data_IF_834716952684
#
_entry.id   IF_834716952684
#
_cell.length_a   1.000
_cell.length_b   1.000
_cell.length_c   1.000
_cell.angle_alpha   90.00
_cell.angle_beta   90.00
_cell.angle_gamma   90.00
#
_symmetry.space_group_name_H-M   'P 1'
#
loop_
_entity.id
_entity.type
_entity.pdbx_description
1 polymer ?
#
# COMPACT_ATOMS: atom_id res chain seq x y z
N UNK A 1 -4.82 7.57 -13.54
CA UNK A 1 -4.63 6.28 -12.11
C UNK A 1 -3.51 5.63 -12.00
N UNK A 2 -2.86 5.33 -12.86
CA UNK A 2 -1.37 4.04 -12.95
C UNK A 2 -0.53 4.92 -11.66
N UNK A 3 0.12 6.42 -12.62
CA UNK A 3 0.28 7.25 -11.73
C UNK A 3 0.04 7.24 -10.21
N UNK A 4 -0.87 7.41 -10.21
CA UNK A 4 -1.47 8.06 -8.76
C UNK A 4 -0.89 6.63 -7.51
N UNK A 5 -1.62 5.59 -7.93
CA UNK A 5 -0.96 4.14 -7.86
C UNK A 5 0.41 4.07 -6.93
N UNK A 6 1.47 4.13 -8.40
CA UNK A 6 2.61 4.33 -8.68
C UNK A 6 3.09 5.02 -7.07
N UNK A 7 2.80 6.35 -7.04
CA UNK A 7 3.02 7.46 -5.81
C UNK A 7 2.48 6.24 -4.65
N UNK A 8 1.44 5.93 -4.53
CA UNK A 8 1.03 5.25 -3.32
C UNK A 8 1.84 3.99 -3.06
N UNK A 9 1.86 3.17 -4.05
CA UNK A 9 3.16 1.79 -3.90
C UNK A 9 4.36 2.47 -3.18
N UNK A 10 5.10 3.44 -4.38
CA UNK A 10 6.05 3.83 -3.50
C UNK A 10 6.44 4.00 -2.15
N UNK A 11 5.70 5.06 -2.27
CA UNK A 11 5.53 5.57 -0.40
C UNK A 11 5.38 4.28 0.85
N UNK A 12 4.53 3.63 0.47
CA UNK A 12 3.69 2.59 1.10
C UNK A 12 4.13 2.56 2.45
N UNK A 13 5.62 2.20 2.77
CA UNK A 13 6.06 1.65 3.83
C UNK A 13 6.18 3.27 4.83
N UNK A 14 6.49 3.98 4.61
CA UNK A 14 6.33 5.47 5.33
C UNK A 14 5.25 5.62 5.20
N UNK A 15 4.03 5.68 4.30
CA UNK A 15 2.85 6.25 4.65
C UNK A 15 1.77 4.89 5.62
N UNK A 16 2.23 3.61 5.74
CA UNK A 16 1.65 3.04 7.12
C UNK A 16 1.78 3.85 8.50
N UNK A 17 3.09 4.48 8.72
CA UNK A 17 2.90 5.48 10.05
C UNK A 17 1.63 6.24 10.34
N UNK A 18 1.12 6.45 9.48
CA UNK A 18 -0.39 7.06 9.31
C UNK A 18 -1.59 6.38 8.99
N UNK A 19 -1.29 5.39 8.26
CA UNK A 19 -2.62 4.66 7.83
C UNK A 19 -2.79 3.07 8.69
N UNK A 20 -1.75 2.62 9.33
CA UNK A 20 -1.59 1.62 10.49
C UNK A 20 -0.86 2.28 11.71
N UNK A 21 -1.52 3.19 12.03
CA UNK A 21 -0.83 4.04 13.05
C UNK A 21 -0.52 3.47 14.71
N UNK A 22 -1.10 1.68 14.93
CA UNK A 22 -1.31 1.18 15.92
C UNK A 22 -0.07 0.31 15.97
N UNK A 23 0.53 -0.34 17.04
CA UNK A 23 1.24 -1.29 17.23
C UNK A 23 0.07 -3.26 16.99
N UNK A 24 -0.46 -2.80 16.98
CA UNK A 24 -1.79 -3.28 16.94
C UNK A 24 -2.47 -3.90 15.01
N UNK A 25 -1.79 -2.98 14.40
CA UNK A 25 -2.15 -2.76 13.03
C UNK A 25 -0.94 -3.63 12.66
N UNK A 26 -0.50 -4.36 13.02
CA UNK A 26 1.01 -5.13 12.72
C UNK A 26 0.26 -6.26 12.56
N UNK A 27 -0.32 -6.36 13.52
CA UNK A 27 -0.69 -7.91 14.07
C UNK A 27 -1.81 -8.30 12.89
N UNK A 28 -2.50 -7.51 12.27
CA UNK A 28 -3.33 -7.57 11.17
C UNK A 28 -2.27 -7.84 9.76
N UNK A 29 -1.53 -7.23 9.88
CA UNK A 29 -0.63 -7.85 8.22
C UNK A 29 -0.07 -9.04 8.37
N UNK A 30 -0.87 -9.76 8.57
CA UNK A 30 -0.09 -11.38 8.69
C UNK A 30 -1.15 -12.30 7.50
N UNK A 31 -0.17 -12.92 6.25
CA UNK A 31 -0.65 -13.77 5.39
C UNK A 31 -1.93 -14.78 5.82
N UNK A 32 -3.01 -14.69 5.23
CA UNK A 32 -3.63 -16.01 5.16
C UNK A 32 -5.02 -15.27 5.89
N UNK A 33 -5.00 -13.87 6.12
CA UNK A 33 -6.73 -13.49 6.98
C UNK A 33 -7.44 -12.37 5.85
N UNK A 34 -7.12 -12.45 5.18
CA UNK A 34 -7.66 -11.27 3.43
C UNK A 34 -7.12 -9.99 3.99
N UNK A 35 -6.07 -9.61 5.08
CA UNK A 35 -5.12 -8.23 4.73
C UNK A 35 -4.02 -8.74 4.18
N UNK A 36 -3.73 -7.16 3.24
CA UNK A 36 -2.39 -7.35 2.58
C UNK A 36 -1.05 -7.21 3.33
N UNK A 37 0.06 -8.20 3.04
CA UNK A 37 1.28 -8.35 3.35
C UNK A 37 2.53 -7.58 2.44
N UNK A 38 2.08 -8.36 1.06
CA UNK A 38 2.46 -7.67 -0.01
C UNK A 38 2.20 -6.52 -0.81
N UNK A 39 3.25 -5.62 -1.04
CA UNK A 39 2.95 -4.38 -1.85
C UNK A 39 2.66 -4.53 -3.26
N UNK A 40 1.36 -4.61 -3.79
CA UNK A 40 1.48 -5.09 -5.24
C UNK A 40 -0.62 -4.93 -5.19
N UNK A 41 -0.90 -4.30 -6.63
CA UNK A 41 -2.15 -4.30 -7.08
C UNK A 41 -2.39 -5.70 -7.87
N UNK A 42 -3.69 -5.74 -7.79
CA UNK A 42 -4.25 -6.67 -9.24
C UNK A 42 -5.76 -6.22 -8.98
N UNK A 43 -6.28 -6.74 -10.00
CA UNK A 43 -8.19 -7.33 -10.45
C UNK A 43 -8.53 -8.22 -9.64
N UNK A 44 -9.29 -8.03 -8.82
CA UNK A 44 -10.46 -8.78 -7.88
C UNK A 44 -9.48 -9.73 -7.05
N UNK A 45 -8.45 -9.54 -6.57
CA UNK A 45 -7.63 -10.13 -5.82
C UNK A 45 -7.56 -9.78 -4.02
N UNK A 46 -8.03 -10.38 -3.48
CA UNK A 46 -7.69 -9.82 -1.69
C UNK A 46 -7.00 -10.09 -1.08
N UNK A 47 -5.83 -10.65 -1.78
CA UNK A 47 -4.25 -11.05 -1.06
C UNK A 47 -2.99 -9.67 -1.48
N UNK A 48 -4.04 -8.89 -2.72
CA UNK A 48 -2.79 -7.76 -2.65
C UNK A 48 -3.44 -6.57 -1.80
N UNK A 49 -2.40 -5.69 -1.85
CA UNK A 49 -2.15 -4.52 -0.36
C UNK A 49 -3.58 -3.49 -1.58
N UNK A 50 -3.50 -4.07 -2.99
CA UNK A 50 -4.39 -2.58 -3.69
C UNK A 50 -5.35 -3.25 -4.64
N UNK A 51 -7.16 -3.55 -4.60
CA UNK A 51 -7.23 -4.37 -5.48
C UNK A 51 -8.41 -3.22 -6.26
N UNK A 52 -8.52 -3.27 -7.88
CA UNK A 52 -9.44 -3.34 -8.59
C UNK A 52 -10.78 -3.78 -8.40
N UNK A 53 -11.78 -3.12 -8.39
CA UNK A 53 -13.07 -3.83 -8.52
C UNK A 53 -13.85 -4.03 -9.23
N UNK A 54 -14.45 -4.84 -9.84
CA UNK A 54 -14.92 -5.55 -10.51
C UNK A 54 -16.25 -4.71 -11.55
N UNK A 55 -16.82 -4.04 -10.27
CA UNK A 55 -17.79 -3.30 -11.00
C UNK A 55 -17.32 -1.70 -11.49
N UNK A 56 -16.54 -1.90 -12.50
CA UNK A 56 -15.68 -0.64 -12.99
C UNK A 56 -16.83 -0.53 -13.84
N UNK A 57 -17.27 1.01 -14.00
CA UNK A 57 -17.73 2.07 -14.66
C UNK A 57 -16.96 3.39 -15.11
N UNK A 58 -17.65 4.04 -16.28
CA UNK A 58 -16.90 5.82 -16.52
C UNK A 58 -16.78 5.96 -14.53
N UNK A 59 -17.93 6.03 -14.12
CA UNK A 59 -18.21 7.18 -12.91
C UNK A 59 -17.97 5.89 -11.39
N UNK A 60 -17.46 5.07 -11.80
CA UNK A 60 -17.01 3.83 -10.54
C UNK A 60 -15.96 3.54 -10.27
N UNK A 61 -15.61 3.79 -11.24
CA UNK A 61 -13.68 3.69 -11.40
C UNK A 61 -12.77 3.79 -10.57
N UNK A 62 -12.22 2.91 -9.60
CA UNK A 62 -11.34 3.36 -8.28
C UNK A 62 -10.32 2.24 -7.79
N UNK A 63 -9.69 2.63 -6.85
CA UNK A 63 -8.85 1.83 -6.44
C UNK A 63 -9.21 1.78 -4.78
N UNK A 64 -9.01 0.22 -4.30
CA UNK A 64 -9.50 -0.12 -3.06
C UNK A 64 -7.92 -0.54 -2.22
N UNK A 65 -7.35 0.98 -1.49
CA UNK A 65 -6.25 0.72 -0.37
C UNK A 65 -6.72 -0.51 0.44
N UNK A 66 -6.20 -1.72 0.52
CA UNK A 66 -6.87 -2.68 1.89
C UNK A 66 -5.56 -2.66 3.00
N UNK A 67 -4.88 -2.01 2.63
CA UNK A 67 -4.09 -1.88 4.20
C UNK A 67 -4.10 -1.01 5.42
N UNK A 68 -4.55 0.18 4.64
CA UNK A 68 -5.10 1.03 6.35
C UNK A 68 -6.27 0.22 7.45
N UNK A 69 -6.10 1.02 8.54
CA UNK A 69 -6.96 0.27 9.49
C UNK A 69 -7.66 1.46 10.43
N UNK A 70 -8.55 1.05 10.75
CA UNK A 70 -8.86 1.78 12.25
C UNK A 70 -8.57 2.45 13.27
N UNK A 71 -7.33 2.33 13.15
CA UNK A 71 -6.55 2.73 14.44
C UNK A 71 -5.82 4.30 14.17
N UNK A 72 -5.86 4.51 12.34
CA UNK A 72 -5.71 5.68 12.12
C UNK A 72 -6.70 6.73 12.20
N UNK A 73 -5.97 7.93 12.70
CA UNK A 73 -7.00 9.21 12.46
C UNK A 73 -6.98 9.61 10.74
N UNK A 74 -8.55 9.42 10.40
CA UNK A 74 -8.91 9.54 9.08
C UNK A 74 -8.45 10.60 8.45
N UNK A 75 -8.03 11.81 9.02
CA UNK A 75 -7.87 12.56 8.62
C UNK A 75 -6.40 12.80 7.91
N UNK A 76 -5.57 11.93 8.84
CA UNK A 76 -4.52 11.94 8.66
C UNK A 76 -4.09 11.18 7.40
N UNK A 77 -4.43 10.07 7.33
CA UNK A 77 -5.04 8.53 6.30
C UNK A 77 -5.04 9.46 5.30
N UNK A 78 -5.98 9.98 5.22
CA UNK A 78 -6.75 10.26 3.75
C UNK A 78 -5.80 11.31 3.38
N UNK A 79 -5.23 12.23 4.10
CA UNK A 79 -3.92 13.38 3.63
C UNK A 79 -3.39 12.93 3.25
N UNK A 80 -1.88 11.95 3.96
CA UNK A 80 -0.97 10.99 3.34
C UNK A 80 -1.19 10.48 2.06
N UNK A 81 -2.37 9.79 1.75
CA UNK A 81 -2.57 8.73 0.85
C UNK A 81 -2.83 9.87 -0.35
N UNK A 82 -3.67 11.15 -0.07
CA UNK A 82 -3.83 11.69 -1.43
C UNK A 82 -2.09 12.65 -1.98
N UNK A 83 -1.66 13.28 -0.61
CA UNK A 83 -0.04 13.76 -1.29
C UNK A 83 0.62 12.42 -1.87
N UNK A 84 0.81 11.34 -1.07
CA UNK A 84 1.57 10.40 -1.94
C UNK A 84 0.87 9.87 -3.24
N UNK A 85 -0.12 9.65 -3.48
CA UNK A 85 -0.78 9.69 -4.95
C UNK A 85 -0.81 11.00 -5.75
N UNK A 86 -0.70 11.87 -5.53
CA UNK A 86 -0.05 13.75 -6.21
C UNK A 86 1.29 13.10 -6.69
N UNK A 87 2.12 12.95 -5.45
CA UNK A 87 4.01 12.75 -6.02
C UNK A 87 3.89 11.92 -7.31
N UNK A 88 3.24 10.78 -6.86
CA UNK A 88 3.04 9.97 -8.10
C UNK A 88 2.71 10.73 -9.24
N UNK A 89 1.42 11.13 -9.72
CA UNK A 89 1.10 11.54 -10.86
C UNK A 89 2.77 12.91 -11.00
N UNK A 90 2.92 13.60 -10.58
CA UNK A 90 3.43 14.68 -10.55
C UNK A 90 5.06 14.48 -11.32
N UNK A 91 5.92 12.75 -10.72
CA UNK A 91 7.09 12.30 -11.24
C UNK A 91 6.37 11.06 -12.24
N UNK A 92 5.32 10.97 -12.64
CA UNK A 92 4.83 9.71 -13.29
C UNK A 92 5.51 8.58 -13.02
N UNK A 93 5.23 8.08 -11.70
CA UNK A 93 5.72 6.79 -11.42
C UNK A 93 5.09 5.61 -11.94
N UNK A 94 5.76 4.75 -12.33
CA UNK A 94 5.29 3.52 -12.71
C UNK A 94 4.59 2.56 -11.41
N UNK A 95 3.99 2.18 -11.21
CA UNK A 95 3.12 0.94 -9.83
C UNK A 95 4.06 -0.26 -10.34
N UNK A 96 4.67 -0.69 -11.58
CA UNK A 96 4.92 -1.83 -11.95
C UNK A 96 3.74 -2.68 -12.24
N UNK A 97 4.39 -3.83 -12.93
CA UNK A 97 3.53 -4.98 -13.36
C UNK A 97 2.26 -5.60 -12.06
N UNK A 98 1.33 -5.74 -12.31
CA UNK A 98 0.37 -6.32 -11.82
C UNK A 98 0.43 -7.85 -11.27
N UNK A 99 0.29 -8.62 -10.14
CA UNK A 99 0.50 -9.78 -9.34
C UNK A 99 -0.59 -10.10 -9.02
N UNK A 100 -1.36 -11.24 -10.43
CA UNK A 100 -2.54 -11.87 -10.49
C UNK A 100 -2.78 -13.27 -9.70
N UNK A 101 -1.68 -13.35 -8.45
CA UNK A 101 -1.68 -14.51 -8.17
C UNK A 101 -2.51 -14.73 -6.58
N UNK A 102 -2.46 -15.47 -6.12
CA UNK A 102 -2.56 -15.85 -4.36
C UNK A 102 -1.23 -15.56 -4.10
N UNK A 103 -1.32 -14.34 -3.34
CA UNK A 103 0.18 -13.51 -2.80
C UNK A 103 0.02 -14.53 -1.49
N UNK A 104 -0.55 -14.89 -0.57
CA UNK A 104 -0.53 -15.55 0.67
C UNK A 104 0.04 -17.22 0.35
N UNK A 105 0.58 -17.27 -0.83
CA UNK A 105 1.05 -18.62 -1.24
C UNK A 105 3.16 -18.24 -1.29
N UNK A 106 3.19 -17.15 -1.55
CA UNK A 106 4.38 -17.02 -1.89
C UNK A 106 5.16 -16.90 -0.40
N UNK A 107 6.32 -17.77 -0.49
CA UNK A 107 7.64 -18.25 0.43
C UNK A 107 8.15 -16.95 0.70
N UNK A 108 8.82 -16.80 1.68
CA UNK A 108 9.64 -15.40 2.43
C UNK A 108 11.28 -15.68 1.44
N UNK A 109 11.30 -16.74 1.08
CA UNK A 109 12.54 -16.82 0.19
C UNK A 109 12.71 -16.44 -1.07
N UNK A 110 11.00 -16.70 -2.10
CA UNK A 110 10.77 -16.18 -3.49
C UNK A 110 10.35 -14.39 -3.07
N UNK A 111 9.50 -13.97 -1.92
CA UNK A 111 9.53 -12.37 -1.67
C UNK A 111 10.42 -11.99 -1.87
N UNK A 112 11.96 -12.32 -1.42
CA UNK A 112 13.21 -12.09 -1.18
C UNK A 112 14.05 -11.90 -2.60
N UNK A 113 13.85 -12.90 -3.10
CA UNK A 113 14.77 -12.97 -4.37
C UNK A 113 14.20 -12.38 -5.60
N UNK A 114 12.76 -12.33 -5.54
CA UNK A 114 11.86 -11.47 -6.58
C UNK A 114 11.88 -9.85 -6.39
N UNK A 115 12.50 -9.42 -4.88
CA UNK A 115 12.62 -8.04 -4.53
C UNK A 115 11.20 -7.56 -4.50
N UNK A 116 10.33 -8.20 -3.85
CA UNK A 116 9.18 -7.70 -4.04
C UNK A 116 8.91 -6.82 -2.67
N UNK A 117 8.61 -5.67 -2.76
CA UNK A 117 7.91 -4.83 -1.49
C UNK A 117 7.28 -5.54 -0.66
N UNK A 118 6.89 -4.86 0.63
CA UNK A 118 6.43 -5.69 1.79
C UNK A 118 6.19 -4.61 2.36
N UNK A 119 5.35 -4.90 3.50
CA UNK A 119 4.45 -3.59 4.26
C UNK A 119 5.20 -4.07 5.48
N UNK A 120 6.11 -2.71 6.21
CA UNK A 120 6.34 -2.86 7.45
C UNK A 120 5.80 -3.92 8.43
N UNK A 121 6.71 -5.03 9.10
CA UNK A 121 6.30 -5.41 10.03
C UNK A 121 6.34 -5.04 11.62
N UNK A 122 6.46 -3.59 11.66
CA UNK A 122 6.63 -3.08 13.12
C UNK A 122 6.21 -1.78 12.76
N UNK A 123 5.58 -0.70 13.91
CA UNK A 123 5.34 0.54 13.63
C UNK A 123 6.23 1.17 13.82
N UNK A 124 7.67 0.83 13.80
CA UNK A 124 9.27 1.80 14.55
C UNK A 124 9.47 1.33 13.14
N UNK A 125 9.17 0.38 12.59
CA UNK A 125 9.99 0.59 10.99
C UNK A 125 8.87 1.08 10.29
N UNK A 126 7.57 1.44 10.21
CA UNK A 126 7.59 2.50 9.04
C UNK A 126 7.81 3.53 9.29
N UNK A 127 7.95 4.06 10.93
CA UNK A 127 8.14 5.32 11.42
C UNK A 127 9.75 5.90 11.14
N UNK A 128 10.67 5.07 11.22
CA UNK A 128 11.98 5.00 10.16
C UNK A 128 11.94 5.06 8.83
N UNK A 129 11.01 4.48 7.78
CA UNK A 129 10.82 4.58 6.85
C UNK A 129 10.03 6.08 6.15
N UNK A 130 9.22 6.32 6.68
CA UNK A 130 8.80 7.62 6.77
C UNK A 130 9.69 8.92 7.04
N UNK A 131 10.47 8.91 7.76
CA UNK A 131 10.95 9.84 8.69
C UNK A 131 11.98 10.07 7.56
N UNK A 132 12.34 9.27 6.83
CA UNK A 132 13.30 8.96 5.71
C UNK A 132 12.80 9.83 4.45
N UNK A 133 11.46 9.45 4.14
CA UNK A 133 10.80 9.57 2.72
C UNK A 133 9.71 10.82 2.98
N UNK A 134 10.05 11.76 3.60
CA UNK A 134 9.17 12.68 4.03
C UNK A 134 8.68 13.88 3.60
N UNK A 135 9.44 14.30 2.17
CA UNK A 135 9.53 15.33 0.97
C UNK A 135 8.20 15.25 0.48
N UNK A 136 7.64 14.22 0.58
CA UNK A 136 5.90 14.26 -0.46
C UNK A 136 4.75 14.56 0.41
N UNK A 137 5.51 14.61 1.68
CA UNK A 137 3.96 15.30 2.73
C UNK A 137 4.40 16.53 2.92
N UNK A 138 5.41 17.24 2.35
CA UNK A 138 5.96 18.42 2.80
C UNK A 138 5.69 19.89 1.45
N UNK A 139 5.50 19.49 0.68
CA UNK A 139 5.31 19.79 -0.64
C UNK A 139 3.67 20.49 -1.13
#
# INVERSE_FOLDING_TARGET
ALHFLGGVLRHARGLAAFTNASTNSYKRLIPGYEAPSILTYSANNRSASVRIPYGISKNSARFEFRFPDSSSNPYLAFAAILMAGMDGVKNKMDPGEAMDINLFKLTLDEIREKGIKQMPHTLRRSLEEMLADKQYLKE
#
